data_IF_273610898697
#
_entry.id   IF_273610898697
#
_cell.length_a   1.000
_cell.length_b   1.000
_cell.length_c   1.000
_cell.angle_alpha   90.00
_cell.angle_beta   90.00
_cell.angle_gamma   90.00
#
_symmetry.space_group_name_H-M   'P 1'
#
loop_
_entity.id
_entity.type
_entity.pdbx_description
1 polymer ?
#
# COMPACT_ATOMS: atom_id res chain seq x y z
N UNK A 1 -3.57 -24.32 -9.15
CA UNK A 1 -2.39 -22.91 -8.62
C UNK A 1 -1.77 -23.47 -7.38
N UNK A 2 -0.69 -24.49 -7.40
CA UNK A 2 0.19 -24.72 -6.14
C UNK A 2 0.78 -22.76 -5.68
N UNK A 3 0.44 -22.52 -4.71
CA UNK A 3 1.37 -21.72 -3.97
C UNK A 3 2.03 -21.85 -3.34
N UNK A 4 3.60 -21.90 -3.41
CA UNK A 4 4.41 -22.46 -2.48
C UNK A 4 4.72 -21.68 -1.07
N UNK A 5 3.90 -22.40 0.12
CA UNK A 5 3.63 -22.01 1.02
C UNK A 5 4.97 -21.83 2.42
N UNK A 6 5.87 -23.12 1.61
CA UNK A 6 7.24 -23.61 2.52
C UNK A 6 7.99 -22.49 3.41
N UNK A 7 8.02 -21.29 2.75
CA UNK A 7 8.91 -20.07 2.88
C UNK A 7 8.15 -18.75 3.54
N UNK A 8 7.24 -18.91 3.87
CA UNK A 8 5.61 -18.10 4.69
C UNK A 8 5.63 -18.24 5.60
N UNK A 9 5.70 -17.57 6.82
CA UNK A 9 5.03 -18.01 8.37
C UNK A 9 3.76 -17.94 8.39
N UNK A 10 2.68 -18.22 9.60
CA UNK A 10 1.61 -18.48 9.23
C UNK A 10 0.63 -16.76 9.34
N UNK A 11 0.08 -17.31 7.84
CA UNK A 11 -0.51 -15.99 7.70
C UNK A 11 -1.78 -15.45 8.39
N UNK A 12 -1.52 -14.10 8.67
CA UNK A 12 -2.52 -13.15 9.76
C UNK A 12 -3.66 -13.20 8.82
N UNK A 13 -5.16 -13.97 9.53
CA UNK A 13 -6.56 -14.25 9.11
C UNK A 13 -6.58 -12.63 8.70
N UNK A 14 -6.23 -11.89 9.42
CA UNK A 14 -7.37 -10.20 9.69
C UNK A 14 -6.71 -9.73 8.38
N UNK A 15 -5.37 -9.95 8.18
CA UNK A 15 -4.51 -9.15 7.21
C UNK A 15 -5.63 -9.74 5.27
N UNK A 16 -5.54 -11.20 5.69
CA UNK A 16 -5.95 -11.93 4.60
C UNK A 16 -7.35 -11.18 4.22
N UNK A 17 -8.50 -11.19 5.22
CA UNK A 17 -9.76 -10.72 5.36
C UNK A 17 -9.56 -9.45 4.65
N UNK A 18 -8.87 -8.68 5.28
CA UNK A 18 -8.86 -6.78 4.56
C UNK A 18 -8.44 -6.91 3.14
N UNK A 19 -7.32 -7.71 2.84
CA UNK A 19 -6.73 -7.96 1.78
C UNK A 19 -8.10 -8.11 0.61
N UNK A 20 -9.10 -8.90 0.54
CA UNK A 20 -9.91 -9.66 0.41
C UNK A 20 -11.10 -8.92 -0.09
N UNK A 21 -11.42 -8.36 1.01
CA UNK A 21 -12.83 -7.08 1.56
C UNK A 21 -12.17 -6.00 0.59
N UNK A 22 -11.25 -5.54 0.26
CA UNK A 22 -10.70 -4.68 -0.48
C UNK A 22 -10.59 -4.67 -2.09
N UNK A 23 -10.16 -5.69 -2.23
CA UNK A 23 -9.83 -6.15 -3.91
C UNK A 23 -11.72 -6.30 -4.34
N UNK A 24 -12.00 -7.03 -3.49
CA UNK A 24 -13.63 -7.09 -3.81
C UNK A 24 -14.19 -5.64 -4.20
N UNK A 25 -14.22 -4.73 -3.09
CA UNK A 25 -14.82 -3.47 -3.21
C UNK A 25 -14.35 -2.99 -4.71
N UNK A 26 -13.07 -3.09 -4.88
CA UNK A 26 -12.28 -2.22 -6.07
C UNK A 26 -13.13 -2.72 -7.40
N UNK A 27 -13.46 -4.43 -7.33
CA UNK A 27 -13.37 -5.04 -8.46
C UNK A 27 -15.26 -4.44 -8.86
N UNK A 28 -15.55 -4.55 -7.86
CA UNK A 28 -17.16 -3.61 -7.85
C UNK A 28 -17.52 -2.43 -8.20
N UNK A 29 -16.62 -1.80 -8.33
CA UNK A 29 -15.96 -0.55 -8.53
C UNK A 29 -15.82 -0.28 -9.85
N UNK A 30 -14.35 -0.82 -10.39
CA UNK A 30 -14.10 -0.97 -11.38
C UNK A 30 -13.96 -1.81 -12.65
N UNK A 31 -14.12 -1.68 -13.54
CA UNK A 31 -14.08 -2.88 -14.61
C UNK A 31 -12.84 -2.96 -14.78
N UNK A 32 -11.72 -2.84 -14.61
CA UNK A 32 -10.06 -2.83 -14.25
C UNK A 32 -9.75 -2.51 -13.40
N UNK A 33 -8.93 -3.22 -12.62
CA UNK A 33 -8.48 -3.01 -11.18
C UNK A 33 -6.61 -3.59 -11.69
N UNK A 34 -5.79 -2.07 -11.51
CA UNK A 34 -4.44 -2.36 -11.10
C UNK A 34 -3.92 -2.66 -9.30
N UNK A 35 -3.19 -3.62 -9.19
CA UNK A 35 -2.89 -3.69 -7.64
C UNK A 35 -1.14 -3.51 -7.77
N UNK A 36 -0.70 -2.87 -6.62
CA UNK A 36 0.30 -2.25 -6.42
C UNK A 36 0.94 -2.67 -4.97
N UNK A 37 1.60 -3.14 -4.61
CA UNK A 37 2.23 -4.07 -3.72
C UNK A 37 3.62 -2.96 -3.69
N UNK A 38 3.83 -2.70 -2.40
CA UNK A 38 4.40 -1.66 -1.53
C UNK A 38 5.35 -1.78 -0.68
N UNK A 39 6.53 -2.93 0.05
CA UNK A 39 7.47 -2.72 0.91
C UNK A 39 7.99 -1.84 1.50
N UNK A 40 7.74 -1.25 2.08
CA UNK A 40 8.85 0.06 3.14
C UNK A 40 9.74 -0.52 4.16
N UNK A 41 11.19 -0.67 4.12
CA UNK A 41 11.66 -0.72 4.51
C UNK A 41 12.48 0.55 5.39
N UNK A 42 12.48 -0.07 6.67
CA UNK A 42 13.05 1.21 7.52
C UNK A 42 14.82 0.87 7.36
N UNK A 43 15.58 2.06 7.72
CA UNK A 43 17.08 1.74 7.33
C UNK A 43 17.46 1.13 8.86
N UNK A 44 18.61 0.78 8.71
CA UNK A 44 19.35 -0.28 10.13
C UNK A 44 19.72 0.61 10.35
N UNK A 45 20.41 2.21 10.45
CA UNK A 45 21.33 3.10 11.08
C UNK A 45 20.91 3.76 11.91
N UNK A 46 21.02 3.65 13.07
CA UNK A 46 20.21 4.71 14.33
C UNK A 46 20.62 5.70 14.09
N UNK A 47 20.98 6.62 12.52
CA UNK A 47 21.34 8.30 12.94
C UNK A 47 19.91 8.22 12.81
N UNK A 48 19.67 8.82 13.86
CA UNK A 48 18.79 9.28 14.33
C UNK A 48 17.52 10.46 13.79
N UNK A 49 17.11 10.35 12.71
CA UNK A 49 17.05 11.52 11.68
C UNK A 49 15.21 11.37 10.95
N UNK A 50 15.44 9.66 10.95
CA UNK A 50 13.88 9.35 10.48
C UNK A 50 12.88 9.15 11.95
N UNK A 51 11.56 9.66 11.43
CA UNK A 51 10.43 9.95 12.46
C UNK A 51 10.21 8.48 12.39
N UNK A 52 10.15 7.58 13.01
CA UNK A 52 9.43 6.33 13.22
C UNK A 52 7.84 6.70 13.96
N UNK A 53 7.54 7.46 14.00
CA UNK A 53 6.12 7.55 14.62
C UNK A 53 4.96 6.60 13.98
N UNK A 54 4.12 6.09 14.46
CA UNK A 54 2.64 5.17 13.97
C UNK A 54 2.03 6.02 12.73
N UNK A 55 2.26 7.41 12.62
CA UNK A 55 2.45 7.72 11.34
C UNK A 55 2.80 7.77 10.03
N UNK A 56 3.91 7.06 10.12
CA UNK A 56 4.71 6.40 8.60
C UNK A 56 3.98 6.43 8.04
N UNK A 57 2.99 5.70 7.87
CA UNK A 57 2.53 4.64 6.57
C UNK A 57 1.32 5.73 6.09
N UNK A 58 0.69 6.34 7.03
CA UNK A 58 -0.11 7.22 6.84
C UNK A 58 0.49 8.75 5.74
N UNK A 59 1.41 9.03 5.97
CA UNK A 59 2.20 9.83 5.13
C UNK A 59 2.67 9.26 4.32
N UNK A 60 3.17 8.22 4.17
CA UNK A 60 3.35 7.47 2.76
C UNK A 60 1.89 7.49 1.87
N UNK A 61 0.64 6.97 2.25
CA UNK A 61 -0.31 6.78 1.51
C UNK A 61 -0.77 8.51 1.54
N UNK A 62 -1.08 9.10 1.95
CA UNK A 62 -1.29 10.59 1.66
C UNK A 62 -0.16 11.33 0.66
N UNK A 63 0.79 11.14 0.74
CA UNK A 63 1.36 11.51 -0.58
C UNK A 63 1.24 10.62 -1.55
N UNK A 64 1.10 8.95 -1.55
CA UNK A 64 0.81 8.68 -3.06
C UNK A 64 -0.17 8.78 -3.06
N UNK A 65 -1.60 9.41 -2.76
CA UNK A 65 -2.18 9.69 -3.59
C UNK A 65 -2.54 11.68 -3.61
N UNK A 66 -1.68 11.73 -2.91
CA UNK A 66 -1.77 13.82 -3.73
C UNK A 66 -0.69 13.32 -5.25
N UNK A 67 0.15 12.45 -5.36
CA UNK A 67 0.97 12.12 -6.72
C UNK A 67 -0.16 11.68 -7.63
N UNK A 68 -0.51 11.10 -6.89
CA UNK A 68 -2.04 10.73 -8.23
C UNK A 68 -2.66 11.77 -8.53
N UNK A 69 -3.30 12.54 -7.67
CA UNK A 69 -4.10 13.52 -8.21
C UNK A 69 -3.47 14.59 -8.95
N UNK A 70 -2.08 14.88 -8.53
CA UNK A 70 -1.78 15.96 -9.21
C UNK A 70 -1.54 15.16 -10.57
N UNK A 71 -1.05 14.10 -11.10
CA UNK A 71 -0.96 13.48 -12.42
C UNK A 71 -1.89 13.01 -12.98
N UNK A 72 -3.10 13.21 -12.66
CA UNK A 72 -4.00 12.66 -13.13
C UNK A 72 -4.98 14.63 -13.43
N UNK A 73 -4.37 15.59 -12.53
CA UNK A 73 -4.63 16.71 -13.09
C UNK A 73 -4.18 17.20 -13.90
N UNK A 74 -2.49 16.98 -14.00
CA UNK A 74 -1.64 17.22 -15.36
C UNK A 74 -2.04 16.60 -16.67
N UNK A 75 -2.54 15.62 -16.30
CA UNK A 75 -3.10 15.01 -17.76
C UNK A 75 -4.01 15.80 -18.48
N UNK A 76 -5.32 15.92 -17.51
CA UNK A 76 -6.60 16.62 -17.72
C UNK A 76 -6.10 17.72 -18.31
N UNK A 77 -5.55 18.79 -17.85
CA UNK A 77 -4.92 19.91 -18.58
C UNK A 77 -4.22 20.34 -19.44
N UNK A 78 -3.48 18.87 -20.01
CA UNK A 78 -3.21 18.47 -21.02
C UNK A 78 -4.16 17.77 -22.52
N UNK A 79 -5.11 18.27 -21.97
CA UNK A 79 -6.12 17.58 -23.09
C UNK A 79 -6.44 15.83 -23.24
N UNK A 80 -5.59 15.27 -22.32
CA UNK A 80 -5.45 13.94 -22.21
C UNK A 80 -6.65 13.60 -21.79
N UNK A 81 -7.45 12.31 -22.36
CA UNK A 81 -8.62 11.52 -21.36
C UNK A 81 -8.21 11.11 -19.98
N UNK A 82 -8.72 11.56 -19.17
CA UNK A 82 -9.02 11.36 -17.06
C UNK A 82 -9.82 10.00 -16.96
N UNK A 83 -9.86 9.36 -16.28
CA UNK A 83 -10.64 8.32 -15.43
C UNK A 83 -10.72 9.02 -14.19
N UNK A 84 -11.35 9.09 -13.03
CA UNK A 84 -11.93 9.59 -11.75
C UNK A 84 -11.37 7.86 -11.48
N UNK A 85 -10.53 8.23 -10.60
CA UNK A 85 -9.94 6.68 -9.72
C UNK A 85 -9.57 6.89 -8.08
N UNK A 86 -10.88 6.15 -7.33
CA UNK A 86 -10.43 6.02 -5.97
C UNK A 86 -9.09 5.27 -5.29
N UNK A 87 -8.21 6.00 -4.95
CA UNK A 87 -6.78 5.00 -4.37
C UNK A 87 -7.79 3.96 -3.36
N UNK A 88 -7.82 2.80 -3.20
CA UNK A 88 -8.11 2.10 -1.68
C UNK A 88 -7.00 1.24 -2.22
N UNK A 89 -6.81 1.70 -0.27
CA UNK A 89 -5.51 0.96 0.26
C UNK A 89 -5.49 0.11 1.67
N UNK A 90 -4.49 -0.68 1.46
CA UNK A 90 -4.23 -1.70 3.03
C UNK A 90 -2.79 -1.49 3.44
N UNK A 91 -2.88 -1.53 4.59
CA UNK A 91 -1.32 -1.75 5.16
C UNK A 91 -1.28 -2.79 6.41
N UNK A 92 -0.04 -3.01 5.90
CA UNK A 92 0.40 -4.18 7.58
C UNK A 92 1.36 -3.66 8.37
N UNK A 93 1.84 -4.09 9.21
CA UNK A 93 2.52 -3.55 10.50
C UNK A 93 3.02 -4.93 11.18
N UNK A 94 4.63 -5.37 10.84
CA UNK A 94 4.61 -6.60 11.02
C UNK A 94 6.03 -6.67 12.03
N UNK A 95 6.63 -7.03 12.87
CA UNK A 95 7.14 -7.18 13.23
C UNK A 95 8.48 -8.51 13.51
N UNK A 96 9.65 -8.32 12.77
CA UNK A 96 11.13 -9.02 13.29
C UNK A 96 11.18 -9.74 14.66
N UNK A 97 11.96 -10.64 14.68
CA UNK A 97 12.64 -11.32 15.67
C UNK A 97 12.89 -10.23 16.86
N UNK A 98 13.55 -9.11 15.79
CA UNK A 98 14.42 -8.09 17.04
C UNK A 98 13.73 -6.63 17.26
N UNK A 99 12.23 -7.15 17.20
CA UNK A 99 11.26 -6.13 17.24
C UNK A 99 11.29 -5.17 16.17
N UNK A 100 11.90 -5.02 14.90
CA UNK A 100 12.13 -3.98 14.05
C UNK A 100 10.58 -3.89 12.86
N UNK A 101 10.22 -2.82 13.22
CA UNK A 101 9.03 -3.14 12.07
C UNK A 101 8.75 -3.08 11.08
N UNK A 102 8.39 -3.14 9.96
CA UNK A 102 8.30 -3.59 8.84
C UNK A 102 7.02 -3.36 8.16
N UNK A 103 6.27 -2.59 7.22
CA UNK A 103 5.19 -1.81 6.71
C UNK A 103 5.00 -2.22 4.97
#
# INVERSE_FOLDING_TARGET
MIINTNSYGTLNQNYVKRIQDTITKALTEYPRVMVLRVDLRLPEIETGSYNTDSGLVTRFVVSLKAQIEADLLKKYNAGKRVHPCRVRHIWAREFNDYGKKHY
#
